data_IF_693380952725
#
_entry.id   IF_693380952725
#
_cell.length_a   1.000
_cell.length_b   1.000
_cell.length_c   1.000
_cell.angle_alpha   90.00
_cell.angle_beta   90.00
_cell.angle_gamma   90.00
#
_symmetry.space_group_name_H-M   'P 1'
#
loop_
_entity.id
_entity.type
_entity.pdbx_description
1 polymer ?
#
# COMPACT_ATOMS: atom_id res chain seq x y z
N UNK A 1 -19.23 -41.43 16.22
CA UNK A 1 -19.58 -40.46 15.89
C UNK A 1 -19.34 -38.96 17.22
N UNK A 2 -18.30 -38.28 16.34
CA UNK A 2 -18.51 -37.02 16.24
C UNK A 2 -17.39 -36.15 15.52
N UNK A 3 -17.58 -35.73 14.89
CA UNK A 3 -16.88 -34.85 14.21
C UNK A 3 -16.94 -32.99 14.52
N UNK A 4 -15.53 -32.63 15.24
CA UNK A 4 -15.65 -31.45 15.64
C UNK A 4 -15.72 -30.77 14.39
N UNK A 5 -16.92 -29.94 14.38
CA UNK A 5 -16.95 -28.75 13.17
C UNK A 5 -16.36 -27.84 13.33
N UNK A 6 -15.40 -27.69 12.74
CA UNK A 6 -14.57 -26.49 12.15
C UNK A 6 -15.19 -25.41 12.03
N UNK A 7 -15.12 -24.27 12.31
CA UNK A 7 -16.07 -22.67 12.19
C UNK A 7 -15.22 -22.42 10.79
N UNK A 8 -16.11 -21.86 9.91
CA UNK A 8 -15.48 -21.65 8.52
C UNK A 8 -14.43 -19.84 8.95
N UNK A 9 -13.36 -20.64 8.29
CA UNK A 9 -12.48 -19.38 8.17
C UNK A 9 -13.07 -18.22 7.27
N UNK A 10 -12.75 -16.95 7.82
CA UNK A 10 -13.42 -15.52 7.40
C UNK A 10 -12.59 -15.89 6.23
N UNK A 11 -13.01 -16.01 4.63
CA UNK A 11 -12.51 -16.20 3.14
C UNK A 11 -12.71 -14.39 3.08
N UNK A 12 -11.95 -13.31 4.26
CA UNK A 12 -11.59 -12.00 3.51
C UNK A 12 -10.38 -11.75 2.76
N UNK A 13 -10.89 -11.12 1.02
CA UNK A 13 -9.68 -10.97 0.49
C UNK A 13 -8.46 -10.39 1.16
N UNK A 14 -7.06 -10.57 0.40
CA UNK A 14 -5.84 -10.27 0.67
C UNK A 14 -6.05 -8.78 0.97
N UNK A 15 -5.64 -8.19 1.90
CA UNK A 15 -5.25 -6.67 1.91
C UNK A 15 -4.83 -6.18 0.31
N UNK A 16 -3.95 -6.53 -0.23
CA UNK A 16 -3.99 -6.57 -1.86
C UNK A 16 -5.15 -5.98 -2.60
N UNK A 17 -5.64 -6.80 -2.84
CA UNK A 17 -7.07 -7.09 -3.34
C UNK A 17 -8.49 -6.32 -2.98
N UNK A 18 -8.27 -6.32 -1.71
CA UNK A 18 -9.30 -5.53 -1.12
C UNK A 18 -8.89 -4.01 -1.53
N UNK A 19 -7.75 -3.44 -1.57
CA UNK A 19 -7.15 -2.29 -2.36
C UNK A 19 -7.14 -1.86 -3.37
N UNK A 20 -6.76 -2.44 -4.12
CA UNK A 20 -6.95 -2.95 -5.84
C UNK A 20 -8.30 -2.65 -6.26
N UNK A 21 -9.22 -3.24 -5.55
CA UNK A 21 -10.60 -3.38 -6.22
C UNK A 21 -11.42 -1.83 -5.58
N UNK A 22 -11.13 -1.31 -4.52
CA UNK A 22 -11.43 0.16 -4.32
C UNK A 22 -10.69 0.90 -4.83
N UNK A 23 -9.96 0.82 -4.99
CA UNK A 23 -9.00 2.05 -5.61
C UNK A 23 -9.64 2.10 -7.74
N UNK A 24 -9.98 0.99 -7.67
CA UNK A 24 -10.85 0.53 -9.67
C UNK A 24 -12.00 1.17 -9.14
N UNK A 25 -12.66 1.38 -8.27
CA UNK A 25 -14.37 1.30 -7.87
C UNK A 25 -14.19 2.98 -8.04
N UNK A 26 -13.18 3.52 -6.96
CA UNK A 26 -13.44 4.92 -5.68
C UNK A 26 -12.89 5.68 -7.20
N UNK A 27 -11.72 5.61 -7.57
CA UNK A 27 -10.25 6.55 -8.34
C UNK A 27 -9.83 5.52 -9.72
N UNK A 28 -10.12 4.86 -10.38
CA UNK A 28 -9.75 4.36 -11.06
C UNK A 28 -10.22 4.68 -12.39
N UNK A 29 -12.02 4.84 -12.56
CA UNK A 29 -11.95 5.03 -13.66
C UNK A 29 -12.47 6.87 -14.18
N UNK A 30 -11.15 7.19 -14.52
CA UNK A 30 -11.19 8.48 -14.67
C UNK A 30 -11.98 8.77 -16.14
N UNK A 31 -12.56 8.40 -16.70
CA UNK A 31 -13.89 8.67 -17.42
C UNK A 31 -15.12 9.39 -16.43
N UNK A 32 -15.77 8.69 -15.25
CA UNK A 32 -16.23 9.26 -14.33
C UNK A 32 -16.26 10.31 -13.26
N UNK A 33 -16.54 11.66 -13.32
CA UNK A 33 -16.67 12.82 -13.17
C UNK A 33 -16.44 12.87 -11.52
N UNK A 34 -17.32 11.73 -10.71
CA UNK A 34 -16.78 11.42 -9.63
C UNK A 34 -15.45 10.67 -9.26
N UNK A 35 -14.71 10.15 -9.80
CA UNK A 35 -13.60 9.15 -9.30
C UNK A 35 -12.65 10.55 -9.33
N UNK A 36 -12.90 11.61 -10.60
CA UNK A 36 -11.74 12.66 -10.26
C UNK A 36 -12.20 13.42 -9.66
N UNK A 37 -13.13 13.72 -9.68
CA UNK A 37 -13.53 14.91 -8.29
C UNK A 37 -12.89 14.20 -7.09
N UNK A 38 -13.17 12.90 -6.50
CA UNK A 38 -12.43 12.18 -5.34
C UNK A 38 -11.01 12.41 -5.34
N UNK A 39 -10.49 11.68 -6.60
CA UNK A 39 -9.13 11.86 -6.45
C UNK A 39 -8.66 13.55 -6.28
N UNK A 40 -9.00 14.41 -6.89
CA UNK A 40 -8.85 15.36 -6.94
C UNK A 40 -8.70 16.26 -5.02
N UNK A 41 -9.89 15.87 -4.75
CA UNK A 41 -10.27 15.97 -3.22
C UNK A 41 -9.06 15.40 -1.99
N UNK A 42 -8.62 14.16 -2.37
CA UNK A 42 -7.89 14.00 -1.59
C UNK A 42 -6.64 13.91 -2.13
N UNK A 43 -6.19 14.34 -3.13
CA UNK A 43 -4.95 14.66 -3.72
C UNK A 43 -4.16 16.17 -2.94
N UNK A 44 -5.31 16.89 -2.29
CA UNK A 44 -5.62 18.47 -1.44
C UNK A 44 -5.80 18.46 -0.17
N UNK A 45 -6.48 17.14 0.27
CA UNK A 45 -7.31 17.14 1.75
C UNK A 45 -6.03 17.26 2.91
N UNK A 46 -6.55 17.79 3.57
CA UNK A 46 -6.31 17.87 5.23
C UNK A 46 -6.49 16.08 5.70
N UNK A 47 -5.99 15.95 7.12
CA UNK A 47 -6.26 14.52 7.60
C UNK A 47 -7.75 14.90 8.03
N UNK A 48 -8.87 15.75 8.34
CA UNK A 48 -9.86 16.15 8.29
C UNK A 48 -10.70 16.23 6.77
N UNK A 49 -10.33 16.54 6.06
CA UNK A 49 -10.60 16.62 4.67
C UNK A 49 -11.17 14.73 3.93
N UNK A 50 -9.96 14.42 4.63
CA UNK A 50 -9.63 13.31 4.02
C UNK A 50 -10.68 12.16 4.77
N UNK A 51 -10.91 12.08 6.15
CA UNK A 51 -11.57 11.56 6.84
C UNK A 51 -13.17 11.98 6.80
N UNK A 52 -13.62 13.14 5.80
CA UNK A 52 -15.18 13.35 5.37
C UNK A 52 -15.37 12.55 4.51
N UNK A 53 -14.06 11.89 3.56
CA UNK A 53 -14.88 11.17 2.46
C UNK A 53 -15.56 9.92 2.60
N UNK A 54 -16.64 9.54 2.31
CA UNK A 54 -17.46 8.14 2.95
C UNK A 54 -16.25 6.96 1.94
N UNK A 55 -16.01 7.20 0.55
CA UNK A 55 -15.42 6.28 0.11
C UNK A 55 -13.73 5.84 1.27
N UNK A 56 -13.19 6.82 2.04
CA UNK A 56 -11.98 6.14 2.67
C UNK A 56 -12.72 5.35 3.82
N UNK A 57 -13.83 5.22 4.44
CA UNK A 57 -14.51 4.76 5.40
C UNK A 57 -15.00 3.24 4.87
N UNK A 58 -15.25 3.47 3.60
CA UNK A 58 -15.36 2.19 2.81
C UNK A 58 -13.92 1.35 2.36
N UNK A 59 -12.98 1.89 2.28
CA UNK A 59 -11.71 1.32 1.86
C UNK A 59 -11.77 0.61 3.70
N UNK A 60 -11.36 1.44 4.86
CA UNK A 60 -11.87 1.08 5.94
C UNK A 60 -11.80 -0.37 6.40
N UNK A 61 -13.57 -0.32 6.12
CA UNK A 61 -14.36 -1.94 5.96
C UNK A 61 -14.06 -2.68 5.27
N UNK A 62 -13.65 -2.13 4.42
CA UNK A 62 -13.11 -3.58 3.17
C UNK A 62 -11.47 -3.98 3.96
N UNK A 63 -11.03 -3.33 4.58
CA UNK A 63 -9.61 -3.62 5.28
C UNK A 63 -9.63 -4.36 6.73
N UNK A 64 -11.03 -4.53 7.29
CA UNK A 64 -11.43 -4.67 8.74
C UNK A 64 -10.31 -4.05 9.67
N UNK A 65 -10.36 -2.76 9.49
CA UNK A 65 -9.39 -2.01 10.45
C UNK A 65 -10.20 -1.45 11.85
N UNK A 66 -9.67 -1.75 12.73
CA UNK A 66 -10.05 -1.65 14.13
C UNK A 66 -9.87 -0.16 14.10
N UNK A 67 -10.39 0.68 14.86
CA UNK A 67 -10.13 1.93 15.11
C UNK A 67 -9.17 2.70 15.69
N UNK A 68 -8.05 2.53 15.70
CA UNK A 68 -6.74 3.00 16.62
C UNK A 68 -6.04 3.31 15.41
N UNK A 69 -5.54 4.40 16.14
CA UNK A 69 -4.81 5.72 15.75
C UNK A 69 -3.89 5.37 14.38
N UNK A 70 -2.68 4.24 15.01
CA UNK A 70 -2.07 3.69 13.97
C UNK A 70 -2.67 2.93 12.55
N UNK A 71 -4.32 2.74 12.86
CA UNK A 71 -4.73 2.25 11.36
C UNK A 71 -5.09 3.17 10.57
N UNK A 72 -6.05 4.15 11.64
CA UNK A 72 -6.20 5.32 11.17
C UNK A 72 -4.72 6.23 10.27
N UNK A 73 -3.75 6.10 10.87
CA UNK A 73 -3.06 7.01 10.20
C UNK A 73 -2.39 5.91 9.01
N UNK A 74 -2.28 4.79 9.04
CA UNK A 74 -2.13 3.80 7.83
C UNK A 74 -3.37 4.00 6.84
N UNK A 75 -4.31 4.47 7.09
CA UNK A 75 -5.63 4.22 5.99
C UNK A 75 -5.23 5.63 5.66
N UNK A 76 -4.72 6.64 5.65
CA UNK A 76 -4.91 7.60 5.37
C UNK A 76 -3.52 8.07 4.32
N UNK A 77 -2.91 7.31 5.33
CA UNK A 77 -1.53 7.09 3.81
C UNK A 77 -1.96 6.40 2.78
N UNK A 78 -2.51 4.99 2.84
CA UNK A 78 -3.44 4.61 1.50
C UNK A 78 -3.88 5.21 0.97
N UNK A 79 -5.18 5.81 1.23
CA UNK A 79 -5.97 7.04 0.72
C UNK A 79 -5.33 8.13 -0.15
N UNK A 80 -4.81 8.85 0.34
CA UNK A 80 -3.89 9.77 -0.13
C UNK A 80 -2.96 9.43 -0.96
N UNK A 81 -2.23 8.83 -0.82
CA UNK A 81 -0.93 8.31 -2.12
C UNK A 81 -2.03 7.38 -3.26
N UNK A 82 -2.44 6.64 -2.93
CA UNK A 82 -3.56 6.14 -4.07
C UNK A 82 -4.08 7.18 -4.90
N UNK A 83 -4.29 7.95 -4.63
CA UNK A 83 -5.09 9.43 -5.26
C UNK A 83 -4.18 10.00 -6.28
N UNK A 84 -3.27 9.64 -5.87
CA UNK A 84 -1.87 10.00 -7.29
C UNK A 84 -1.94 9.31 -7.98
N UNK A 85 -2.09 7.82 -8.29
CA UNK A 85 -2.09 7.22 -9.47
C UNK A 85 -2.97 6.99 -10.17
N UNK A 86 -2.52 6.86 -11.79
CA UNK A 86 -3.34 7.07 -12.46
C UNK A 86 -3.68 5.88 -13.11
N UNK A 87 -3.10 4.77 -13.32
CA UNK A 87 -2.52 3.48 -13.89
C UNK A 87 -2.23 2.39 -12.87
N UNK A 88 -2.98 1.26 -13.15
CA UNK A 88 -2.79 0.82 -12.18
C UNK A 88 -2.07 -0.71 -13.42
N UNK A 89 -0.56 -1.14 -12.69
CA UNK A 89 0.06 -2.25 -13.40
C UNK A 89 0.69 -2.91 -12.66
N UNK A 90 -0.31 -4.16 -13.14
CA UNK A 90 0.21 -5.59 -12.13
C UNK A 90 1.37 -6.37 -12.21
N UNK A 91 2.23 -5.23 -13.23
CA UNK A 91 3.74 -6.05 -13.25
C UNK A 91 4.87 -5.31 -12.79
N UNK A 92 4.96 -4.23 -12.23
CA UNK A 92 5.48 -3.29 -11.32
C UNK A 92 5.20 -2.38 -10.37
N UNK A 93 5.75 -2.73 -9.38
CA UNK A 93 5.80 -2.08 -8.51
C UNK A 93 6.52 -0.88 -7.96
N UNK A 94 6.11 -0.29 -7.12
CA UNK A 94 6.28 1.56 -7.29
C UNK A 94 8.29 1.34 -6.97
N UNK A 95 8.74 0.42 -6.11
CA UNK A 95 10.26 0.66 -6.15
C UNK A 95 10.80 0.17 -7.53
N UNK A 96 10.26 -0.88 -8.02
CA UNK A 96 10.81 -1.61 -9.67
C UNK A 96 10.64 -0.43 -10.49
N UNK A 97 9.86 0.59 -10.65
CA UNK A 97 10.00 1.57 -11.65
C UNK A 97 10.97 2.59 -10.99
N UNK A 98 10.96 3.04 -9.87
CA UNK A 98 11.47 4.24 -9.70
C UNK A 98 13.56 3.66 -9.91
N UNK A 99 13.72 2.43 -9.86
CA UNK A 99 14.99 2.43 -9.86
C UNK A 99 15.11 1.28 -11.70
N UNK A 100 14.62 1.28 -12.34
CA UNK A 100 13.94 1.09 -13.88
C UNK A 100 15.29 1.61 -15.10
N UNK A 101 15.67 1.13 -15.61
CA UNK A 101 16.86 2.02 -16.39
C UNK A 101 17.77 1.94 -16.65
N UNK A 102 18.98 2.61 -17.67
CA UNK A 102 20.25 2.19 -17.39
C UNK A 102 20.67 3.71 -16.49
N UNK A 103 19.83 4.86 -16.50
CA UNK A 103 19.81 5.63 -15.00
C UNK A 103 18.45 5.65 -14.50
N UNK A 104 18.41 5.36 -12.96
CA UNK A 104 17.66 5.08 -12.67
C UNK A 104 16.39 6.15 -12.55
N UNK A 105 15.19 6.53 -12.68
CA UNK A 105 14.09 7.47 -12.78
C UNK A 105 14.04 8.48 -11.55
N UNK A 106 14.24 7.42 -10.14
CA UNK A 106 15.00 7.96 -8.93
C UNK A 106 16.36 8.04 -8.75
N UNK A 107 17.19 9.09 -8.47
CA UNK A 107 18.72 8.66 -7.93
C UNK A 107 18.48 8.16 -6.45
N UNK A 108 19.66 7.16 -6.21
CA UNK A 108 19.73 6.26 -5.68
C UNK A 108 19.90 7.12 -3.78
N UNK A 109 20.24 8.86 -3.98
CA UNK A 109 20.31 9.48 -2.75
C UNK A 109 18.90 9.72 -2.39
N UNK A 110 18.00 9.59 -3.47
CA UNK A 110 16.61 10.15 -2.88
C UNK A 110 15.88 8.79 -2.36
N UNK A 111 16.14 8.09 -3.53
CA UNK A 111 15.49 6.74 -2.90
C UNK A 111 15.75 6.54 -1.44
N UNK A 112 17.63 6.52 -0.75
CA UNK A 112 17.54 6.21 0.29
C UNK A 112 16.90 7.09 1.26
N UNK A 113 16.31 8.64 0.66
CA UNK A 113 15.81 9.59 1.70
C UNK A 113 14.27 8.97 1.67
N UNK A 114 13.57 8.55 0.84
CA UNK A 114 12.29 7.72 0.73
C UNK A 114 12.22 6.88 2.19
N UNK A 115 13.24 5.89 1.73
CA UNK A 115 13.32 4.64 2.75
C UNK A 115 13.06 5.19 4.03
N UNK A 116 13.91 6.26 4.57
CA UNK A 116 13.98 7.14 5.86
C UNK A 116 12.84 7.91 6.33
N UNK A 117 12.10 7.83 5.39
CA UNK A 117 10.54 8.96 5.66
C UNK A 117 9.68 8.38 6.14
N UNK A 118 9.14 9.08 7.17
CA UNK A 118 7.75 8.70 8.22
C UNK A 118 6.59 9.82 8.06
N UNK A 119 5.75 9.15 8.99
CA UNK A 119 4.24 10.05 8.87
C UNK A 119 3.74 11.28 7.76
N UNK A 120 4.09 11.89 8.12
CA UNK A 120 3.26 13.53 6.85
C UNK A 120 4.43 13.48 5.49
N UNK A 121 5.98 13.41 5.83
CA UNK A 121 6.91 13.62 5.17
C UNK A 121 7.24 12.13 4.02
N UNK A 122 6.54 11.40 4.58
CA UNK A 122 6.34 9.85 3.14
C UNK A 122 5.34 9.97 2.47
N UNK A 123 4.20 10.50 2.61
CA UNK A 123 3.36 11.13 1.81
C UNK A 123 3.75 11.86 0.93
N UNK A 124 4.37 13.14 1.02
CA UNK A 124 4.97 13.65 0.30
C UNK A 124 5.74 13.73 -0.15
N UNK A 125 6.71 12.69 -0.12
CA UNK A 125 7.87 11.80 -0.73
C UNK A 125 7.60 11.07 -1.60
N UNK A 126 6.38 10.13 -1.32
CA UNK A 126 5.62 9.09 -2.33
C UNK A 126 4.93 10.04 -3.44
N UNK A 127 4.29 11.10 -3.55
CA UNK A 127 3.61 11.89 -4.70
C UNK A 127 4.58 12.21 -5.73
N UNK A 128 6.26 12.58 -4.55
CA UNK A 128 6.65 13.00 -6.01
C UNK A 128 7.50 11.38 -6.79
N UNK A 129 7.64 10.68 -5.53
CA UNK A 129 8.05 9.19 -6.38
C UNK A 129 6.99 8.91 -7.43
N UNK A 130 5.76 8.87 -7.64
CA UNK A 130 4.51 8.37 -8.57
C UNK A 130 4.74 9.48 -9.48
N UNK A 131 4.75 10.93 -9.32
CA UNK A 131 5.33 11.56 -10.86
C UNK A 131 6.83 11.12 -11.60
N UNK A 132 7.83 10.40 -10.70
CA UNK A 132 8.85 10.17 -11.82
C UNK A 132 8.49 8.59 -11.98
N UNK A 133 7.39 7.77 -11.55
CA UNK A 133 7.02 6.28 -11.96
C UNK A 133 6.18 6.68 -13.25
N UNK A 134 5.39 7.73 -13.97
CA UNK A 134 3.76 8.24 -14.57
C UNK A 134 2.71 8.05 -13.95
N UNK A 135 2.97 8.18 -12.58
CA UNK A 135 1.72 8.36 -12.02
C UNK A 135 1.63 6.60 -12.05
N UNK A 136 2.10 5.67 -12.68
CA UNK A 136 1.27 4.16 -13.04
C UNK A 136 3.21 3.17 -11.85
N UNK A 137 1.94 1.96 -11.03
CA UNK A 137 2.15 0.92 -10.65
C UNK A 137 1.42 -0.07 -10.19
N UNK A 138 2.00 -1.46 -9.75
CA UNK A 138 1.05 -2.25 -8.74
C UNK A 138 0.10 -1.39 -7.91
N UNK A 139 -1.28 -1.33 -7.89
CA UNK A 139 -1.95 -0.34 -6.74
C UNK A 139 -2.27 -1.52 -5.84
N UNK A 140 -2.66 -2.20 -5.91
CA UNK A 140 -3.14 -3.32 -4.70
C UNK A 140 -1.34 -3.69 -3.63
N UNK A 141 0.17 -4.20 -4.48
CA UNK A 141 1.09 -3.99 -3.98
C UNK A 141 1.71 -2.97 -3.05
N UNK A 142 1.34 -1.39 -3.53
CA UNK A 142 1.59 -0.24 -3.09
C UNK A 142 0.89 0.08 -1.88
N UNK A 143 -0.35 -0.07 -1.70
CA UNK A 143 -1.21 0.20 -0.61
C UNK A 143 -1.23 -0.73 0.29
N UNK A 144 -0.82 -2.03 -0.22
CA UNK A 144 -0.14 -2.99 0.81
C UNK A 144 0.82 -2.49 1.96
N UNK A 145 1.51 -2.58 0.86
CA UNK A 145 3.08 -1.93 1.38
C UNK A 145 3.06 -0.68 2.28
N UNK A 146 2.13 0.32 2.16
CA UNK A 146 2.08 1.52 2.66
C UNK A 146 1.23 1.06 3.93
N UNK A 147 -0.12 0.32 3.82
CA UNK A 147 -0.56 -0.37 5.16
C UNK A 147 0.10 -0.84 6.28
N UNK A 148 1.44 -1.63 5.50
CA UNK A 148 2.04 -1.97 6.61
C UNK A 148 3.79 -1.31 6.35
N UNK A 149 4.01 -0.56 6.33
CA UNK A 149 5.17 0.39 6.19
C UNK A 149 6.34 0.58 7.36
N UNK A 150 7.80 -0.67 7.33
CA UNK A 150 8.11 -1.12 8.09
C UNK A 150 9.51 -1.19 7.82
N UNK A 151 10.36 -1.91 8.51
CA UNK A 151 11.22 -2.22 7.72
C UNK A 151 11.70 -3.61 6.72
N UNK A 152 10.75 -4.34 7.34
CA UNK A 152 10.74 -5.05 6.18
C UNK A 152 9.97 -4.86 4.97
N UNK A 153 8.88 -3.80 4.80
CA UNK A 153 8.72 -3.37 3.15
C UNK A 153 9.83 -2.05 2.97
N UNK A 154 10.53 -1.82 3.89
CA UNK A 154 12.18 -0.49 3.45
C UNK A 154 13.01 -1.74 2.95
N UNK A 155 13.44 -2.99 3.21
CA UNK A 155 14.40 -3.81 3.10
C UNK A 155 13.85 -4.44 1.26
N UNK A 156 12.34 -4.83 1.32
CA UNK A 156 11.64 -5.42 0.19
C UNK A 156 12.18 -4.38 -0.93
N UNK A 157 11.39 -3.10 -0.90
CA UNK A 157 11.49 -1.80 -1.78
C UNK A 157 13.08 -1.48 -2.14
N UNK A 158 14.25 -1.83 -1.59
CA UNK A 158 15.57 -1.67 -1.37
C UNK A 158 15.76 -2.62 -2.56
N UNK A 159 15.49 -4.40 -2.08
CA UNK A 159 15.70 -5.22 -3.61
C UNK A 159 14.90 -4.74 -4.79
N UNK A 160 13.35 -4.61 -4.58
CA UNK A 160 13.12 -3.89 -5.95
C UNK A 160 13.45 -3.18 -6.69
N UNK A 161 13.96 -1.87 -6.12
CA UNK A 161 14.66 -0.76 -6.53
C UNK A 161 15.95 -1.13 -7.34
N UNK A 162 16.93 -1.72 -7.00
CA UNK A 162 17.78 -2.36 -7.68
C UNK A 162 17.48 -4.07 -8.61
N UNK A 163 16.32 -4.02 -8.74
CA UNK A 163 16.24 -5.13 -9.54
C UNK A 163 16.24 -6.66 -9.21
N UNK A 164 16.80 -6.68 -7.93
CA UNK A 164 16.55 -7.98 -7.07
C UNK A 164 15.50 -8.27 -6.43
N UNK A 165 15.62 -9.75 -6.50
CA UNK A 165 14.57 -10.71 -5.41
C UNK A 165 14.62 -10.70 -3.67
N UNK A 166 13.54 -9.80 -3.68
CA UNK A 166 13.46 -9.82 -1.84
C UNK A 166 13.74 -11.12 -1.34
N UNK A 167 14.62 -10.56 -0.20
CA UNK A 167 14.39 -12.20 0.75
C UNK A 167 12.94 -12.90 1.14
N UNK A 168 13.07 -13.98 0.94
CA UNK A 168 11.73 -14.91 1.47
C UNK A 168 12.11 -14.57 3.27
N UNK A 169 11.32 -14.14 3.92
CA UNK A 169 11.13 -14.36 5.10
C UNK A 169 11.33 -15.71 5.66
N UNK A 170 11.78 -16.76 6.11
CA UNK A 170 12.37 -17.77 6.47
C UNK A 170 11.00 -17.68 7.96
N UNK A 171 10.24 -18.61 8.31
CA UNK A 171 9.74 -18.61 9.64
C UNK A 171 10.70 -19.36 10.58
N UNK A 172 10.92 -18.16 12.10
CA UNK A 172 11.97 -18.85 12.62
C UNK A 172 11.34 -20.03 13.05
N UNK A 173 12.46 -20.70 13.15
CA UNK A 173 12.13 -21.93 13.86
C UNK A 173 11.89 -22.37 15.35
N UNK A 174 12.61 -21.30 16.09
CA UNK A 174 12.35 -21.26 17.19
C UNK A 174 10.84 -21.23 18.25
N UNK A 175 9.94 -21.22 17.28
CA UNK A 175 8.76 -21.40 17.62
C UNK A 175 7.81 -22.22 17.27
N UNK A 176 8.68 -23.54 17.33
CA UNK A 176 8.42 -25.20 17.07
C UNK A 176 8.33 -25.29 18.55
N UNK A 177 7.62 -25.44 19.05
CA UNK A 177 7.25 -25.92 20.72
C UNK A 177 7.57 -27.18 20.17
N UNK A 178 7.98 -27.34 21.50
CA UNK A 178 8.31 -28.76 21.98
C UNK A 178 7.42 -29.49 22.56
N UNK A 179 6.87 -30.55 22.22
CA UNK A 179 5.57 -31.48 22.89
C UNK A 179 5.86 -31.38 24.35
N UNK A 180 5.37 -30.65 25.00
CA UNK A 180 4.95 -30.91 26.64
C UNK A 180 4.20 -31.70 26.94
N UNK A 181 4.96 -33.16 27.72
CA UNK A 181 4.89 -34.40 27.85
C UNK A 181 3.15 -34.01 28.65
#
# INVERSE_FOLDING_TARGET
MNATEAAPESNKPPARDAIARWWRIALGDRQKPAARGLAARLRRASVLDALAEPAVHDLARRLDLKPTERNVQALLRVALVLAWVREDDAHASLAQRLGQGDAPRMSTLRFQSLMRAEGDELVAVLRRALALADQRCNVGALGSDLLHWSDKTRTTWSFHYFGAQAPQTEPDPSYAQEPTP
#
